data_IF_679617250301
#
_entry.id   IF_679617250301
#
_cell.length_a   1.000
_cell.length_b   1.000
_cell.length_c   1.000
_cell.angle_alpha   90.00
_cell.angle_beta   90.00
_cell.angle_gamma   90.00
#
_symmetry.space_group_name_H-M   'P 1'
#
loop_
_entity.id
_entity.type
_entity.pdbx_description
1 polymer ?
#
# COMPACT_ATOMS: atom_id res chain seq x y z
N UNK A 1 27.59 57.44 -6.31
CA UNK A 1 26.50 57.06 -6.11
C UNK A 1 25.39 56.58 -7.06
N UNK A 2 25.88 55.60 -8.04
CA UNK A 2 25.18 54.81 -8.85
C UNK A 2 25.11 53.41 -8.53
N UNK A 3 25.99 53.38 -7.88
CA UNK A 3 25.86 51.58 -7.52
C UNK A 3 24.93 50.89 -6.29
N UNK A 4 24.38 51.93 -5.57
CA UNK A 4 23.72 51.57 -4.45
C UNK A 4 22.28 51.21 -4.71
N UNK A 5 21.83 52.07 -6.00
CA UNK A 5 20.53 51.52 -6.46
C UNK A 5 20.07 50.11 -7.24
N UNK A 6 20.87 49.72 -7.95
CA UNK A 6 20.96 48.44 -8.76
C UNK A 6 20.66 47.40 -7.73
N UNK A 7 21.30 47.34 -6.78
CA UNK A 7 21.51 46.31 -5.71
C UNK A 7 19.83 46.11 -4.79
N UNK A 8 19.49 47.21 -4.51
CA UNK A 8 18.06 47.26 -3.67
C UNK A 8 16.94 47.13 -4.78
N UNK A 9 16.87 47.11 -6.22
CA UNK A 9 16.02 46.88 -7.01
C UNK A 9 16.18 45.22 -7.31
N UNK A 10 17.22 44.62 -7.30
CA UNK A 10 17.32 43.12 -7.95
C UNK A 10 16.99 42.36 -6.44
N UNK A 11 16.75 42.92 -5.26
CA UNK A 11 16.56 42.09 -3.88
C UNK A 11 15.20 42.13 -3.97
N UNK A 12 14.63 43.36 -4.04
CA UNK A 12 13.04 43.75 -4.02
C UNK A 12 11.85 43.20 -5.35
N UNK A 13 12.99 42.27 -6.28
CA UNK A 13 12.08 42.23 -7.28
C UNK A 13 11.72 40.89 -6.96
N UNK A 14 12.64 40.12 -6.37
CA UNK A 14 12.19 38.69 -5.92
C UNK A 14 11.24 38.18 -4.94
N UNK A 15 10.67 39.61 -4.38
CA UNK A 15 10.36 39.57 -2.79
C UNK A 15 8.73 39.97 -3.60
N UNK A 16 8.76 41.36 -4.48
CA UNK A 16 7.21 41.29 -4.74
C UNK A 16 6.68 40.75 -6.21
N UNK A 17 7.76 39.65 -6.54
CA UNK A 17 7.09 39.00 -7.55
C UNK A 17 6.80 37.82 -6.51
N UNK A 18 7.31 37.31 -5.30
CA UNK A 18 6.56 36.20 -4.00
C UNK A 18 5.32 36.95 -3.66
N UNK A 19 5.50 37.80 -3.04
CA UNK A 19 4.15 38.60 -3.03
C UNK A 19 3.47 38.76 -3.74
N UNK A 20 3.45 38.74 -4.97
CA UNK A 20 2.32 38.91 -6.09
C UNK A 20 2.01 37.33 -6.25
N UNK A 21 2.96 36.63 -6.51
CA UNK A 21 2.45 34.92 -6.54
C UNK A 21 1.54 34.61 -5.36
N UNK A 22 1.79 34.85 -4.24
CA UNK A 22 1.25 34.95 -3.24
C UNK A 22 -0.71 35.67 -3.13
N UNK A 23 -0.41 36.81 -3.96
CA UNK A 23 -1.34 37.01 -4.15
C UNK A 23 -2.79 36.71 -5.01
N UNK A 24 -2.04 36.55 -5.63
CA UNK A 24 -2.55 35.94 -6.95
C UNK A 24 -3.57 34.51 -6.79
N UNK A 25 -2.57 33.73 -6.03
CA UNK A 25 -2.87 32.12 -5.06
C UNK A 25 -4.37 32.33 -4.21
N UNK A 26 -4.24 33.31 -3.71
CA UNK A 26 -6.19 33.86 -2.95
C UNK A 26 -6.84 33.55 -3.73
N UNK A 27 -7.56 32.16 -4.02
CA UNK A 27 -8.88 31.81 -4.14
C UNK A 27 -8.83 30.66 -5.62
N UNK A 28 -7.26 30.89 -6.05
CA UNK A 28 -7.25 29.73 -7.25
C UNK A 28 -7.70 28.22 -7.01
N UNK A 29 -8.97 27.90 -7.47
CA UNK A 29 -9.32 26.47 -7.41
C UNK A 29 -8.79 25.55 -8.48
N UNK A 30 -8.74 24.53 -7.77
CA UNK A 30 -7.64 23.36 -8.53
C UNK A 30 -9.29 23.19 -9.55
N UNK A 31 -9.60 22.55 -10.95
CA UNK A 31 -10.66 21.45 -11.44
C UNK A 31 -9.73 20.86 -11.24
N UNK A 32 -10.89 19.15 -11.28
CA UNK A 32 -10.67 17.93 -11.56
C UNK A 32 -10.16 17.71 -12.69
N UNK A 33 -9.03 16.77 -12.03
CA UNK A 33 -8.69 16.24 -13.93
C UNK A 33 -9.84 16.13 -15.40
N UNK A 34 -10.81 15.43 -15.00
CA UNK A 34 -11.97 15.17 -15.88
C UNK A 34 -12.31 16.21 -16.08
N UNK A 35 -12.34 17.74 -15.78
CA UNK A 35 -12.81 19.06 -16.59
C UNK A 35 -11.58 19.84 -17.21
N UNK A 36 -10.08 19.27 -17.19
CA UNK A 36 -9.35 20.03 -18.12
C UNK A 36 -8.89 19.28 -18.97
N UNK A 37 -8.24 19.79 -20.23
CA UNK A 37 -7.97 19.49 -21.34
C UNK A 37 -6.33 18.92 -21.37
N UNK A 38 -5.86 18.89 -20.83
CA UNK A 38 -4.77 18.41 -20.59
C UNK A 38 -3.78 18.73 -19.34
N UNK A 39 -3.09 17.50 -18.74
CA UNK A 39 -2.36 17.51 -17.88
C UNK A 39 -0.98 17.11 -17.94
N UNK A 40 0.13 17.11 -17.14
CA UNK A 40 -0.13 18.37 -16.35
C UNK A 40 -0.49 20.35 -17.17
N UNK A 41 -1.32 20.78 -16.11
CA UNK A 41 -1.95 22.04 -16.76
C UNK A 41 -0.95 23.09 -16.60
N UNK A 42 -0.03 23.10 -15.64
CA UNK A 42 0.82 24.16 -15.07
C UNK A 42 2.14 24.19 -14.97
N UNK A 43 3.65 24.83 -14.91
CA UNK A 43 4.45 24.29 -14.64
C UNK A 43 4.86 24.12 -13.14
N UNK A 44 4.13 24.16 -12.12
CA UNK A 44 4.29 23.93 -10.79
C UNK A 44 4.03 22.17 -10.76
N UNK A 45 2.92 22.08 -11.32
CA UNK A 45 1.82 20.80 -11.88
C UNK A 45 3.39 19.92 -12.62
N UNK A 46 3.92 20.11 -13.32
CA UNK A 46 4.95 19.50 -13.68
C UNK A 46 6.28 18.96 -13.35
N UNK A 47 6.49 20.12 -12.34
CA UNK A 47 7.53 19.81 -11.29
C UNK A 47 7.01 18.70 -10.62
N UNK A 48 6.06 18.71 -9.59
CA UNK A 48 5.47 18.15 -9.11
C UNK A 48 5.35 15.89 -9.88
N UNK A 49 4.52 16.03 -10.93
CA UNK A 49 5.57 14.87 -11.88
C UNK A 49 6.37 14.80 -12.05
N UNK A 50 7.60 15.86 -12.40
CA UNK A 50 8.90 15.42 -12.24
C UNK A 50 9.30 14.79 -10.96
N UNK A 51 8.82 14.84 -9.56
CA UNK A 51 9.45 14.29 -8.43
C UNK A 51 8.95 13.08 -7.63
N UNK A 52 7.33 13.40 -8.43
CA UNK A 52 6.88 12.09 -8.05
C UNK A 52 7.52 10.74 -8.89
N UNK A 53 7.77 11.15 -10.13
CA UNK A 53 8.57 9.68 -11.48
C UNK A 53 9.74 9.97 -10.71
N UNK A 54 10.60 11.07 -10.28
CA UNK A 54 11.76 9.88 -9.34
C UNK A 54 11.82 9.68 -8.54
N UNK A 55 10.88 9.45 -7.44
CA UNK A 55 10.67 9.03 -6.33
C UNK A 55 10.09 7.20 -6.76
N UNK A 56 8.94 7.32 -7.72
CA UNK A 56 8.57 6.28 -8.37
C UNK A 56 9.86 5.21 -8.89
N UNK A 57 10.62 5.77 -9.69
CA UNK A 57 11.66 5.02 -10.59
C UNK A 57 12.80 4.78 -9.38
N UNK A 58 13.04 5.16 -8.09
CA UNK A 58 13.66 4.30 -6.94
C UNK A 58 12.99 3.16 -6.47
N UNK A 59 11.74 3.69 -6.77
CA UNK A 59 10.79 2.27 -5.72
C UNK A 59 10.95 1.55 -6.77
N UNK A 60 10.69 1.21 -7.66
CA UNK A 60 10.29 0.17 -9.08
C UNK A 60 12.20 -0.40 -8.83
N UNK A 61 13.29 0.42 -8.86
CA UNK A 61 14.55 -0.19 -8.67
C UNK A 61 14.95 -0.81 -7.08
N UNK A 62 14.48 -0.28 -6.52
CA UNK A 62 14.50 -0.62 -4.74
C UNK A 62 14.48 -1.99 -4.39
N UNK A 63 13.92 -2.82 -4.77
CA UNK A 63 13.78 -4.77 -5.39
C UNK A 63 13.12 -4.47 -4.25
N UNK A 64 11.99 -3.85 -3.72
CA UNK A 64 11.00 -4.53 -3.06
C UNK A 64 9.53 -4.50 -4.10
N UNK A 65 9.57 -3.52 -5.32
CA UNK A 65 8.67 -4.68 -5.96
C UNK A 65 7.99 -5.50 -6.39
N UNK A 66 6.91 -5.82 -6.15
CA UNK A 66 6.41 -7.64 -6.21
C UNK A 66 5.78 -7.62 -7.86
N UNK A 67 6.45 -7.86 -8.49
CA UNK A 67 5.68 -7.96 -9.87
C UNK A 67 4.70 -9.35 -9.97
N UNK A 68 3.55 -9.02 -10.44
CA UNK A 68 2.70 -10.09 -10.22
C UNK A 68 1.73 -10.26 -11.44
N UNK A 69 1.75 -10.24 -12.93
CA UNK A 69 1.02 -9.97 -13.66
C UNK A 69 -0.69 -10.00 -13.98
N UNK A 70 -0.92 -11.14 -12.71
CA UNK A 70 -2.16 -11.50 -13.10
C UNK A 70 -2.92 -10.46 -11.89
N UNK A 71 -2.10 -10.22 -10.48
CA UNK A 71 -2.85 -9.28 -9.90
C UNK A 71 -2.28 -8.00 -9.82
N UNK A 72 -2.04 -6.89 -11.00
CA UNK A 72 -1.68 -5.88 -11.71
C UNK A 72 -2.94 -5.70 -12.35
N UNK A 73 -3.14 -6.86 -13.38
CA UNK A 73 -4.27 -6.60 -14.82
C UNK A 73 -5.68 -6.48 -13.52
N UNK A 74 -5.91 -7.24 -12.92
CA UNK A 74 -6.79 -7.57 -11.82
C UNK A 74 -7.00 -6.19 -11.14
N UNK A 75 -6.26 -5.19 -10.76
CA UNK A 75 -6.07 -4.01 -10.44
C UNK A 75 -6.76 -2.74 -11.66
N UNK A 76 -6.06 -3.20 -12.75
CA UNK A 76 -6.04 -2.54 -13.39
C UNK A 76 -7.66 -2.31 -14.50
N UNK A 77 -8.32 -3.81 -14.52
CA UNK A 77 -9.72 -3.81 -14.32
C UNK A 77 -10.49 -3.43 -13.35
N UNK A 78 -10.50 -3.53 -12.56
CA UNK A 78 -11.27 -3.14 -11.08
C UNK A 78 -10.96 -1.27 -11.25
N UNK A 79 -9.74 -0.87 -11.86
CA UNK A 79 -9.83 0.75 -11.64
C UNK A 79 -10.86 1.05 -12.77
N UNK A 80 -10.53 0.25 -13.57
CA UNK A 80 -11.03 0.91 -15.14
C UNK A 80 -12.86 0.78 -15.01
N UNK A 81 -13.22 -0.12 -14.21
CA UNK A 81 -14.38 0.00 -14.25
C UNK A 81 -15.27 1.19 -13.55
N UNK A 82 -14.13 1.52 -12.36
CA UNK A 82 -14.67 3.02 -11.55
C UNK A 82 -14.41 3.92 -12.63
N UNK A 83 -13.37 4.22 -13.38
CA UNK A 83 -13.15 5.42 -14.19
C UNK A 83 -14.14 5.61 -15.43
N UNK A 84 -14.77 4.18 -16.09
CA UNK A 84 -15.15 4.56 -17.18
C UNK A 84 -14.45 5.22 -18.39
N UNK A 85 -15.53 6.30 -19.41
CA UNK A 85 -14.41 6.68 -19.59
C UNK A 85 -13.78 8.58 -19.51
N UNK A 86 -13.71 8.23 -18.28
CA UNK A 86 -13.80 9.54 -17.42
C UNK A 86 -12.55 10.57 -17.70
N UNK A 87 -11.55 9.70 -17.92
CA UNK A 87 -9.70 10.11 -18.66
C UNK A 87 -9.52 9.70 -20.12
N UNK A 88 -10.43 9.11 -20.78
CA UNK A 88 -9.77 9.40 -22.04
C UNK A 88 -9.47 10.18 -22.87
N UNK A 89 -10.10 11.28 -22.95
CA UNK A 89 -9.94 12.79 -23.28
C UNK A 89 -8.57 13.28 -22.74
N UNK A 90 -8.00 12.96 -21.90
CA UNK A 90 -6.23 12.76 -21.08
C UNK A 90 -5.12 11.38 -21.68
N UNK A 91 -5.53 10.88 -22.35
CA UNK A 91 -4.79 9.67 -22.46
C UNK A 91 -4.06 8.99 -21.52
N UNK A 92 -4.60 9.55 -20.62
CA UNK A 92 -4.36 8.50 -18.96
C UNK A 92 -4.77 7.43 -19.00
N UNK A 93 -4.09 6.13 -18.68
CA UNK A 93 -4.49 4.71 -17.93
C UNK A 93 -3.94 4.88 -17.08
N UNK A 94 -4.45 4.54 -15.66
CA UNK A 94 -3.78 3.96 -14.46
C UNK A 94 -3.18 3.04 -14.25
N UNK A 95 -1.53 3.11 -13.84
CA UNK A 95 -0.72 1.93 -13.50
C UNK A 95 -0.73 1.52 -11.96
N UNK A 96 0.03 0.18 -11.84
CA UNK A 96 -0.35 -0.09 -10.58
C UNK A 96 1.40 -0.05 -10.07
N UNK A 97 1.54 -0.24 -8.88
CA UNK A 97 3.01 -0.97 -8.02
C UNK A 97 3.11 -1.34 -6.98
N UNK A 98 2.68 -2.25 -6.89
CA UNK A 98 2.92 -3.25 -5.98
C UNK A 98 3.80 -3.38 -4.86
N UNK A 99 3.85 -3.16 -3.47
CA UNK A 99 5.28 -3.41 -2.73
C UNK A 99 5.01 -4.70 -2.17
N UNK A 100 5.86 -5.41 -1.52
CA UNK A 100 6.29 -6.16 -0.95
C UNK A 100 6.54 -6.23 0.29
N UNK A 101 5.60 -5.65 1.05
CA UNK A 101 5.34 -5.04 2.74
C UNK A 101 3.89 -5.47 3.01
N UNK A 102 4.24 -6.02 4.41
CA UNK A 102 3.06 -6.42 5.32
C UNK A 102 2.47 -5.44 6.03
N UNK A 103 2.51 -4.01 5.59
CA UNK A 103 2.18 -2.54 6.16
C UNK A 103 0.84 -2.57 5.24
N UNK A 104 -0.10 -1.45 6.02
CA UNK A 104 -1.16 -1.03 5.25
C UNK A 104 -1.11 0.32 4.70
N UNK A 105 -0.70 0.31 3.50
CA UNK A 105 -0.35 1.82 2.80
C UNK A 105 -0.79 1.67 1.37
N UNK A 106 -1.29 2.87 0.42
CA UNK A 106 -1.71 3.10 -0.24
C UNK A 106 -1.55 4.37 -0.72
N UNK A 107 -0.88 4.95 -2.23
CA UNK A 107 -1.18 5.93 -2.21
C UNK A 107 -1.11 6.31 -3.88
N UNK A 108 -1.76 7.23 -4.29
CA UNK A 108 -2.09 7.81 -5.93
C UNK A 108 -0.56 8.92 -5.88
N UNK A 109 -0.04 8.89 -7.04
CA UNK A 109 1.33 9.62 -7.71
C UNK A 109 0.18 10.69 -8.80
N UNK A 110 0.62 11.87 -8.83
CA UNK A 110 -0.02 12.88 -9.70
C UNK A 110 -0.68 12.65 -10.82
N UNK A 111 0.28 11.63 -11.70
CA UNK A 111 -0.11 11.38 -12.70
C UNK A 111 -1.11 9.64 -13.20
N UNK A 112 -1.44 9.63 -11.63
CA UNK A 112 -2.72 8.49 -11.81
C UNK A 112 -1.62 6.97 -11.83
N UNK A 113 -0.17 6.78 -11.50
CA UNK A 113 0.29 5.44 -11.12
C UNK A 113 -0.17 5.39 -8.99
N UNK A 114 -0.80 4.21 -9.07
CA UNK A 114 -0.81 3.51 -7.53
C UNK A 114 -0.16 2.84 -7.19
N UNK A 115 0.54 3.17 -6.15
CA UNK A 115 1.61 2.63 -5.00
C UNK A 115 0.57 1.97 -4.00
N UNK A 116 0.63 0.26 -3.87
CA UNK A 116 -0.21 -0.53 -2.74
C UNK A 116 0.66 -1.81 -2.58
N UNK A 117 0.65 -1.41 -1.32
CA UNK A 117 1.13 -2.62 0.12
C UNK A 117 0.88 -3.84 -0.27
N UNK A 118 1.16 -4.95 -0.04
CA UNK A 118 0.78 -6.24 -0.41
C UNK A 118 -0.20 -6.38 0.85
N UNK A 119 -0.18 -6.10 2.13
CA UNK A 119 -0.50 -6.22 3.40
C UNK A 119 -2.20 -5.63 2.93
N UNK A 120 -1.91 -4.17 2.85
CA UNK A 120 -3.07 -3.51 2.41
C UNK A 120 -4.42 -4.27 1.71
N UNK A 121 -4.15 -5.29 0.86
CA UNK A 121 -4.79 -5.97 -0.30
C UNK A 121 -5.18 -7.40 0.83
N UNK A 122 -4.01 -7.91 1.35
CA UNK A 122 -4.66 -9.34 2.02
C UNK A 122 -5.36 -8.59 3.22
N UNK A 123 -5.28 -7.72 3.80
CA UNK A 123 -6.39 -7.11 4.95
C UNK A 123 -8.09 -7.32 4.49
N UNK A 124 -8.31 -7.02 3.77
CA UNK A 124 -9.65 -7.13 2.85
C UNK A 124 -10.06 -7.90 2.41
N UNK A 125 -11.23 -8.23 3.12
CA UNK A 125 -12.26 -9.75 2.71
C UNK A 125 -12.82 -9.95 1.51
N UNK A 126 -13.34 -9.06 0.78
CA UNK A 126 -13.63 -9.04 -0.90
C UNK A 126 -13.34 -7.87 -1.81
N UNK A 127 -13.67 -7.66 -2.68
CA UNK A 127 -13.18 -7.09 -3.83
C UNK A 127 -13.96 -5.53 -3.56
N UNK A 128 -14.97 -5.33 -2.84
CA UNK A 128 -15.63 -4.39 -2.95
C UNK A 128 -14.97 -3.51 -1.66
N UNK A 129 -14.53 -3.83 -0.58
CA UNK A 129 -13.25 -3.39 0.32
C UNK A 129 -12.28 -2.94 -0.22
N UNK A 130 -11.56 -3.65 -1.13
CA UNK A 130 -9.52 -3.71 -2.00
C UNK A 130 -11.34 -1.74 -2.94
N UNK A 131 -11.75 -2.53 -3.29
CA UNK A 131 -12.29 -1.10 -4.18
C UNK A 131 -12.60 0.24 -3.32
N UNK A 132 -13.31 -0.05 -2.20
CA UNK A 132 -13.42 1.40 -1.53
C UNK A 132 -11.93 1.85 -0.94
N UNK A 133 -10.77 1.38 -1.22
CA UNK A 133 -9.54 1.90 -0.70
C UNK A 133 -8.84 2.11 -2.29
N UNK A 134 -8.76 1.76 -3.20
CA UNK A 134 -8.82 2.29 -4.65
C UNK A 134 -9.44 3.70 -4.87
N UNK A 135 -10.54 3.35 -4.44
CA UNK A 135 -11.72 4.62 -5.11
C UNK A 135 -11.10 5.75 -4.27
N UNK A 136 -11.03 5.98 -3.21
CA UNK A 136 -10.64 6.42 -1.98
C UNK A 136 -9.17 7.42 -2.96
N UNK A 137 -8.17 6.77 -3.21
CA UNK A 137 -6.78 7.00 -4.27
C UNK A 137 -7.35 7.47 -5.43
N UNK A 138 -8.00 6.79 -6.53
CA UNK A 138 -8.19 7.41 -7.52
C UNK A 138 -9.38 8.52 -7.43
N UNK A 139 -9.65 8.93 -5.90
CA UNK A 139 -10.57 10.42 -6.28
C UNK A 139 -9.44 11.33 -5.43
N UNK A 140 -8.39 10.99 -5.01
CA UNK A 140 -7.52 11.89 -4.86
C UNK A 140 -6.34 12.60 -6.21
N UNK A 141 -6.53 11.69 -6.96
CA UNK A 141 -5.79 12.15 -8.25
C UNK A 141 -7.20 12.53 -9.08
N UNK A 142 -7.77 12.16 -9.62
CA UNK A 142 -9.04 12.84 -10.26
C UNK A 142 -9.26 14.65 -9.26
N UNK A 143 -9.42 14.28 -8.62
CA UNK A 143 -9.22 15.76 -7.78
C UNK A 143 -8.41 16.50 -7.13
N UNK A 144 -7.07 15.66 -8.35
CA UNK A 144 -5.78 16.76 -8.35
C UNK A 144 -5.85 17.23 -7.03
N UNK A 145 -5.55 16.72 -5.86
CA UNK A 145 -5.61 16.80 -4.18
C UNK A 145 -4.48 17.51 -3.95
N UNK A 146 -3.47 16.34 -4.33
CA UNK A 146 -1.63 16.42 -4.00
C UNK A 146 -1.50 18.00 -4.83
N UNK A 147 -1.66 18.26 -6.18
CA UNK A 147 -1.59 19.39 -6.74
C UNK A 147 -2.61 20.87 -5.89
N UNK A 148 -3.57 20.76 -5.35
CA UNK A 148 -4.11 21.42 -4.31
C UNK A 148 -3.57 21.76 -3.53
N UNK A 149 -3.19 20.35 -2.69
CA UNK A 149 -1.98 21.31 -1.31
C UNK A 149 -0.54 21.35 -1.41
N UNK A 150 -0.17 21.11 -2.47
CA UNK A 150 1.20 22.08 -2.96
C UNK A 150 0.82 23.83 -3.09
N UNK A 151 -0.28 23.69 -3.75
CA UNK A 151 -0.71 25.14 -4.00
C UNK A 151 -1.42 26.41 -2.84
N UNK A 152 -1.84 25.24 -1.63
CA UNK A 152 -2.42 25.71 -0.37
C UNK A 152 -1.31 25.85 0.66
N UNK A 153 -0.61 24.53 0.83
CA UNK A 153 -0.04 24.37 1.08
C UNK A 153 1.82 25.58 1.47
N UNK A 154 1.98 25.62 0.19
CA UNK A 154 2.81 26.71 -0.26
C UNK A 154 2.29 28.04 0.97
N UNK A 155 1.10 28.23 1.43
CA UNK A 155 0.43 29.03 2.14
C UNK A 155 0.60 29.37 4.03
N UNK A 156 0.34 28.10 3.94
CA UNK A 156 0.02 27.76 5.66
C UNK A 156 1.53 27.08 6.39
N UNK A 157 2.14 26.55 6.27
CA UNK A 157 3.00 26.18 7.11
C UNK A 157 4.31 25.37 6.90
N UNK A 158 5.21 25.88 5.83
CA UNK A 158 6.16 26.29 5.58
C UNK A 158 6.79 27.49 5.11
N UNK A 159 6.92 28.57 5.61
CA UNK A 159 7.10 29.79 5.68
C UNK A 159 8.52 30.21 4.82
N UNK A 160 8.93 28.81 4.84
CA UNK A 160 10.81 28.86 4.28
C UNK A 160 10.78 27.80 3.09
N UNK A 161 10.16 26.66 3.37
CA UNK A 161 10.88 25.80 2.15
C UNK A 161 9.39 25.91 0.95
N UNK A 162 8.18 26.06 1.06
CA UNK A 162 7.74 26.39 -0.34
C UNK A 162 7.20 27.53 -1.33
N UNK A 163 7.90 28.47 -0.27
CA UNK A 163 8.30 29.93 -0.90
C UNK A 163 10.05 29.88 -1.71
N UNK A 164 10.59 28.59 -0.99
CA UNK A 164 11.98 28.64 -1.65
C UNK A 164 11.69 27.78 -2.96
N UNK A 165 10.78 26.66 -3.07
CA UNK A 165 10.49 26.00 -4.44
C UNK A 165 10.02 27.25 -5.10
N UNK A 166 8.56 27.84 -4.99
CA UNK A 166 8.24 28.71 -5.94
C UNK A 166 9.27 30.03 -6.52
N UNK A 167 10.31 30.16 -5.11
CA UNK A 167 11.06 31.05 -5.99
C UNK A 167 12.15 30.81 -6.63
N UNK A 168 12.37 29.54 -6.27
CA UNK A 168 13.48 28.72 -7.34
C UNK A 168 12.56 28.58 -8.70
N UNK A 169 11.47 28.29 -8.81
CA UNK A 169 10.60 28.14 -10.21
C UNK A 169 11.07 29.37 -10.74
N UNK A 170 10.68 30.30 -10.16
CA UNK A 170 10.65 31.40 -10.73
C UNK A 170 12.11 32.11 -11.46
N UNK A 171 13.33 31.65 -10.72
CA UNK A 171 14.70 31.99 -11.13
C UNK A 171 14.69 30.93 -12.32
N UNK A 172 14.10 29.81 -12.37
CA UNK A 172 14.79 28.97 -13.25
C UNK A 172 13.73 29.22 -14.43
N UNK A 173 13.08 29.75 -14.97
CA UNK A 173 12.00 30.18 -15.68
C UNK A 173 12.74 31.42 -16.22
N UNK A 174 13.56 32.54 -15.38
CA UNK A 174 13.95 33.78 -16.01
C UNK A 174 15.42 33.22 -16.80
N UNK A 175 16.46 32.09 -15.92
CA UNK A 175 17.67 31.47 -16.85
C UNK A 175 17.37 30.63 -17.36
N UNK A 176 16.46 29.88 -17.69
CA UNK A 176 16.68 28.95 -18.33
C UNK A 176 17.37 27.56 -18.06
N UNK A 177 17.88 27.40 -16.09
CA UNK A 177 18.72 26.78 -15.73
C UNK A 177 18.32 25.88 -14.49
N UNK A 178 18.18 25.31 -14.63
CA UNK A 178 17.65 24.50 -13.03
C UNK A 178 19.07 24.25 -12.13
N UNK A 179 19.11 24.78 -10.95
CA UNK A 179 20.21 24.93 -10.30
C UNK A 179 20.28 23.09 -9.61
N UNK A 180 21.01 22.62 -9.29
CA UNK A 180 21.45 21.82 -8.26
C UNK A 180 20.54 21.43 -7.11
N UNK A 181 20.18 22.42 -6.57
CA UNK A 181 19.95 23.25 -4.86
C UNK A 181 18.65 22.64 -5.30
N UNK A 182 18.01 23.03 -6.62
CA UNK A 182 16.35 23.23 -6.88
C UNK A 182 15.93 21.25 -7.22
N UNK A 183 17.03 21.02 -7.98
CA UNK A 183 16.80 19.37 -8.48
C UNK A 183 16.90 18.53 -6.59
N UNK A 184 17.49 18.98 -6.20
CA UNK A 184 17.32 18.39 -4.68
C UNK A 184 16.30 18.74 -3.85
N UNK A 185 15.82 19.96 -3.89
CA UNK A 185 14.54 19.86 -3.54
C UNK A 185 13.68 19.50 -4.12
N UNK A 186 13.61 19.54 -5.40
CA UNK A 186 12.17 19.10 -6.12
C UNK A 186 12.23 17.36 -5.27
N UNK A 187 13.25 16.63 -5.69
CA UNK A 187 13.42 14.86 -5.05
C UNK A 187 12.93 14.82 -4.42
N UNK A 188 12.61 15.51 -2.97
CA UNK A 188 11.77 15.17 -1.71
C UNK A 188 10.22 16.02 -2.03
N UNK A 189 9.90 17.21 -2.56
CA UNK A 189 9.09 17.07 -2.81
C UNK A 189 7.78 16.12 -2.91
N UNK A 190 7.59 15.12 -3.89
CA UNK A 190 6.67 14.23 -3.88
C UNK A 190 6.96 13.97 -2.10
N UNK A 191 8.02 13.34 -1.45
CA UNK A 191 7.99 12.73 -0.30
C UNK A 191 7.46 13.53 0.54
N UNK A 192 7.52 14.79 0.98
CA UNK A 192 7.25 15.88 1.78
C UNK A 192 5.93 15.73 1.61
N UNK A 193 5.18 15.77 0.95
CA UNK A 193 3.73 16.09 0.40
C UNK A 193 3.08 14.47 0.77
N UNK A 194 3.56 13.21 0.94
CA UNK A 194 3.04 12.17 0.91
C UNK A 194 2.89 11.66 2.35
N UNK A 195 4.09 12.30 3.26
CA UNK A 195 3.93 12.38 4.48
C UNK A 195 3.42 13.47 5.08
N UNK A 196 3.16 14.22 4.56
CA UNK A 196 1.89 15.62 5.69
C UNK A 196 0.53 14.97 5.56
N UNK A 197 0.09 14.47 4.99
CA UNK A 197 -1.19 14.40 4.89
C UNK A 197 -1.67 15.23 4.44
N UNK A 198 -3.04 14.54 3.60
CA UNK A 198 -4.40 15.42 2.79
C UNK A 198 -5.25 16.25 3.59
N UNK A 199 -5.43 17.56 3.33
CA UNK A 199 -6.30 18.63 4.75
C UNK A 199 -7.80 17.55 4.86
N UNK A 200 -8.46 18.24 6.22
CA UNK A 200 -9.74 17.34 6.08
C UNK A 200 -10.74 17.19 5.25
N UNK A 201 -10.57 18.91 4.49
CA UNK A 201 -11.32 18.62 3.51
C UNK A 201 -11.15 17.87 2.11
N UNK A 202 -10.34 17.55 1.64
CA UNK A 202 -9.59 16.94 1.07
C UNK A 202 -9.80 15.39 1.21
N UNK A 203 -9.51 15.05 1.92
CA UNK A 203 -10.30 13.68 2.53
C UNK A 203 -11.85 13.64 2.59
N UNK A 204 -12.14 14.06 3.18
CA UNK A 204 -14.10 14.21 2.61
C UNK A 204 -14.53 14.16 1.49
N UNK A 205 -13.99 15.00 0.51
CA UNK A 205 -13.98 14.68 -1.39
C UNK A 205 -13.49 13.41 -1.25
N UNK A 206 -12.80 12.87 -1.41
CA UNK A 206 -12.12 11.49 -1.56
C UNK A 206 -12.71 10.64 -1.48
N UNK A 207 -13.50 10.88 0.01
CA UNK A 207 -14.35 9.74 0.53
C UNK A 207 -15.92 9.64 -0.23
N UNK A 208 -16.12 11.29 -0.37
CA UNK A 208 -18.10 11.05 -1.28
C UNK A 208 -17.92 10.66 -2.61
N UNK A 209 -16.66 10.75 -3.47
CA UNK A 209 -16.18 10.78 -4.95
C UNK A 209 -15.99 9.33 -4.70
N UNK A 210 -15.07 8.70 -3.90
CA UNK A 210 -14.53 7.46 -3.72
C UNK A 210 -16.63 6.32 -3.71
N UNK A 211 -17.69 6.47 -2.75
CA UNK A 211 -18.49 6.06 -2.77
C UNK A 211 -19.51 5.84 -4.26
N UNK A 212 -19.03 7.13 -5.16
CA UNK A 212 -19.71 7.28 -6.26
C UNK A 212 -18.78 6.49 -7.56
N UNK A 213 -17.44 6.25 -7.53
CA UNK A 213 -16.58 5.18 -8.11
C UNK A 213 -17.19 3.34 -7.62
N UNK A 214 -17.37 3.67 -6.35
CA UNK A 214 -17.23 2.03 -6.07
C UNK A 214 -18.71 1.88 -6.76
N UNK A 215 -20.35 2.88 -6.72
CA UNK A 215 -20.90 2.34 -7.18
C UNK A 215 -21.27 2.63 -8.60
N UNK A 216 -20.27 3.44 -9.58
CA UNK A 216 -20.06 2.74 -10.84
C UNK A 216 -19.29 1.46 -11.18
N UNK A 217 -18.82 1.00 -10.69
CA UNK A 217 -18.23 0.11 -11.01
C UNK A 217 -19.02 -1.42 -10.55
N UNK A 218 -20.62 -1.37 -9.62
CA UNK A 218 -21.27 -1.74 -9.85
C UNK A 218 -21.14 -2.47 -8.01
N UNK A 219 -20.00 -2.19 -7.15
CA UNK A 219 -19.67 -2.57 -5.73
C UNK A 219 -20.68 -1.66 -4.33
N UNK A 220 -20.82 -2.25 -3.29
CA UNK A 220 -21.71 -1.80 -2.51
C UNK A 220 -20.70 -0.90 -1.78
N UNK A 221 -21.58 -0.19 -1.63
CA UNK A 221 -21.07 1.29 -0.73
C UNK A 221 -20.43 1.54 0.54
N UNK A 222 -21.73 -0.19 1.24
CA UNK A 222 -21.57 -0.09 2.80
C UNK A 222 -19.64 -1.05 3.00
N UNK A 223 -19.17 -1.74 1.67
CA UNK A 223 -17.89 -2.25 2.11
C UNK A 223 -17.21 -1.42 2.49
N UNK A 224 -17.36 0.09 2.17
CA UNK A 224 -16.33 1.34 2.57
C UNK A 224 -16.17 1.35 4.17
N UNK A 225 -16.96 1.07 4.73
CA UNK A 225 -17.02 1.51 6.12
C UNK A 225 -15.94 0.21 6.81
N UNK A 226 -16.50 -1.45 6.23
CA UNK A 226 -15.45 -2.57 6.99
C UNK A 226 -13.91 -2.54 6.44
N UNK A 227 -14.08 -1.67 5.29
CA UNK A 227 -12.31 -1.50 4.37
C UNK A 227 -11.46 -0.14 5.33
N UNK A 228 -12.49 0.51 5.81
CA UNK A 228 -11.49 1.98 6.23
C UNK A 228 -11.26 1.27 8.19
N UNK A 229 -12.57 0.98 9.14
CA UNK A 229 -12.35 0.03 9.95
C UNK A 229 -11.20 -0.90 10.16
N UNK A 230 -10.48 -1.44 9.25
CA UNK A 230 -9.92 -2.78 9.00
C UNK A 230 -8.10 -1.65 9.52
N UNK A 231 -8.18 -0.63 8.76
CA UNK A 231 -6.82 0.67 8.72
C UNK A 231 -6.52 0.66 10.15
N UNK A 232 -7.87 0.99 11.02
CA UNK A 232 -7.67 1.33 12.16
C UNK A 232 -7.47 0.42 13.32
N UNK A 233 -7.65 -0.81 13.05
CA UNK A 233 -7.71 -1.65 13.84
C UNK A 233 -5.99 -2.15 13.76
N UNK A 234 -5.45 -2.07 13.49
CA UNK A 234 -3.89 -2.19 13.06
C UNK A 234 -2.78 -1.68 13.92
N UNK A 235 -3.56 -0.12 14.22
CA UNK A 235 -2.84 1.28 15.02
C UNK A 235 -2.41 0.22 16.54
N UNK A 236 -3.40 -0.57 16.75
CA UNK A 236 -3.30 -1.31 18.24
C UNK A 236 -2.21 -2.57 18.28
N UNK A 237 -2.06 -3.10 17.06
CA UNK A 237 -1.13 -4.57 17.10
C UNK A 237 0.32 -4.06 16.56
N UNK A 238 0.45 -3.43 16.26
CA UNK A 238 2.31 -3.13 15.76
C UNK A 238 2.86 -2.02 16.36
N UNK A 239 3.69 -2.76 17.13
CA UNK A 239 5.25 -2.15 17.31
C UNK A 239 5.85 -1.50 16.19
N UNK A 240 5.28 -1.32 15.37
CA UNK A 240 5.36 -0.21 13.93
C UNK A 240 5.46 0.97 14.67
N UNK A 241 5.80 2.05 13.68
CA UNK A 241 5.97 3.51 13.71
C UNK A 241 4.45 3.94 13.20
N UNK A 242 3.92 4.53 13.97
CA UNK A 242 2.20 4.68 13.88
C UNK A 242 2.14 5.63 12.42
N UNK A 243 3.52 6.21 12.22
CA UNK A 243 3.86 7.43 10.68
C UNK A 243 4.06 6.66 9.50
N UNK A 244 4.20 5.02 9.10
CA UNK A 244 4.03 4.24 8.21
C UNK A 244 2.72 3.84 7.72
N UNK A 245 1.44 4.10 8.97
CA UNK A 245 -0.04 3.60 8.51
C UNK A 245 -0.94 4.82 8.59
N UNK A 246 -0.96 5.03 7.12
CA UNK A 246 -2.34 5.54 6.37
C UNK A 246 -1.68 7.33 6.69
N UNK A 247 -0.34 7.68 7.33
CA UNK A 247 -0.11 8.90 7.73
C UNK A 247 -0.49 10.37 6.81
N UNK A 248 -0.42 9.72 5.71
CA UNK A 248 -1.17 10.47 4.80
C UNK A 248 -2.55 11.11 4.82
N UNK A 249 -3.62 9.93 5.27
CA UNK A 249 -4.79 10.21 5.48
C UNK A 249 -5.19 10.30 7.04
N UNK A 250 -5.16 11.37 7.79
CA UNK A 250 -5.26 11.32 9.05
C UNK A 250 -6.89 11.48 9.29
N UNK A 251 -7.01 11.22 10.48
CA UNK A 251 -8.43 11.63 11.29
C UNK A 251 -9.93 10.28 11.03
N UNK A 252 -9.33 8.95 10.63
CA UNK A 252 -9.67 7.65 10.65
C UNK A 252 -11.28 7.68 11.16
N UNK A 253 -11.47 7.97 12.51
CA UNK A 253 -12.91 7.86 12.70
C UNK A 253 -13.34 9.02 12.56
N UNK A 254 -13.14 10.20 12.37
CA UNK A 254 -14.20 11.15 11.65
C UNK A 254 -14.35 10.78 10.24
N UNK A 255 -13.53 10.42 9.75
CA UNK A 255 -14.07 9.77 7.97
C UNK A 255 -15.23 8.97 8.34
N UNK A 256 -15.11 7.50 8.89
CA UNK A 256 -15.63 6.55 9.11
C UNK A 256 -16.93 7.42 9.34
N UNK A 257 -17.57 8.20 10.62
CA UNK A 257 -18.32 8.68 10.86
C UNK A 257 -19.26 9.69 9.71
N UNK A 258 -18.48 10.53 8.52
CA UNK A 258 -19.10 10.99 7.95
C UNK A 258 -19.67 9.80 6.43
N UNK A 259 -18.73 9.06 6.41
CA UNK A 259 -18.97 7.97 5.66
C UNK A 259 -20.22 6.97 5.49
N UNK A 260 -20.68 6.70 6.81
CA UNK A 260 -21.83 6.44 7.20
C UNK A 260 -23.08 7.91 7.06
N UNK A 261 -22.93 8.74 7.25
CA UNK A 261 -23.91 9.72 6.33
C UNK A 261 -23.76 10.19 5.16
N UNK A 262 -22.58 9.79 4.50
CA UNK A 262 -23.00 10.25 3.01
C UNK A 262 -23.70 8.96 2.50
N UNK A 263 -23.65 7.41 2.80
CA UNK A 263 -23.80 6.46 2.40
C UNK A 263 -25.63 6.71 2.69
N UNK A 264 -25.95 7.11 3.97
CA UNK A 264 -26.91 6.98 4.21
C UNK A 264 -27.59 8.50 3.36
N UNK A 265 -27.20 8.93 2.64
CA UNK A 265 -28.06 10.02 2.04
C UNK A 265 -27.89 9.57 0.52
N UNK A 266 -26.92 9.15 0.25
CA UNK A 266 -26.70 7.95 -1.32
C UNK A 266 -28.07 7.02 -1.25
N UNK A 267 -28.05 6.03 -0.49
CA UNK A 267 -29.27 5.51 -0.14
C UNK A 267 -30.65 5.91 -0.75
N UNK A 268 -31.33 7.10 -0.33
CA UNK A 268 -31.92 8.24 -0.63
C UNK A 268 -32.34 8.53 -1.70
N UNK A 269 -31.32 8.69 -2.29
CA UNK A 269 -31.42 9.03 -3.87
C UNK A 269 -32.53 8.38 -4.41
N UNK A 270 -33.64 9.08 -5.38
CA UNK A 270 -34.31 8.19 -6.32
C UNK A 270 -33.74 7.32 -7.21
N UNK A 271 -32.75 7.58 -8.21
CA UNK A 271 -31.80 6.35 -8.79
C UNK A 271 -30.57 6.08 -8.16
N UNK A 272 -30.46 5.48 -6.75
CA UNK A 272 -29.46 5.27 -6.15
C UNK A 272 -29.80 2.88 -6.45
N UNK A 273 -29.00 2.54 -6.94
CA UNK A 273 -28.88 1.51 -7.40
C UNK A 273 -27.73 0.62 -6.65
N UNK A 274 -28.55 -0.22 -5.75
CA UNK A 274 -27.58 -1.15 -4.64
C UNK A 274 -26.06 -1.55 -5.27
N UNK A 275 -25.12 -1.74 -4.92
CA UNK A 275 -24.00 -2.73 -5.58
C UNK A 275 -24.01 -3.95 -4.90
N UNK A 276 -23.15 -4.67 -5.53
CA UNK A 276 -23.05 -6.41 -4.96
C UNK A 276 -21.58 -6.01 -3.67
N UNK A 277 -22.07 -7.05 -3.25
CA UNK A 277 -20.37 -7.88 -2.69
C UNK A 277 -20.03 -8.92 -3.48
N UNK A 278 -19.24 -9.27 -4.00
CA UNK A 278 -18.41 -10.20 -4.77
C UNK A 278 -18.09 -11.65 -3.38
N UNK A 279 -18.55 -12.46 -4.25
CA UNK A 279 -17.75 -13.53 -3.07
C UNK A 279 -16.09 -13.47 -2.69
N UNK A 280 -16.19 -13.49 -1.62
CA UNK A 280 -14.57 -13.48 -1.18
C UNK A 280 -13.49 -14.69 -2.04
N UNK A 281 -14.05 -15.54 -1.84
CA UNK A 281 -13.36 -16.85 -2.68
C UNK A 281 -13.02 -16.07 -4.07
N UNK A 282 -13.88 -15.27 -4.92
CA UNK A 282 -12.86 -14.98 -6.03
C UNK A 282 -12.36 -13.87 -5.79
N UNK A 283 -12.07 -13.26 -5.02
CA UNK A 283 -11.15 -11.92 -4.85
C UNK A 283 -10.02 -12.62 -4.11
N UNK A 284 -9.94 -13.70 -3.37
CA UNK A 284 -8.66 -14.71 -2.99
C UNK A 284 -8.30 -15.43 -4.12
N UNK A 285 -8.73 -15.27 -5.22
CA UNK A 285 -8.26 -16.46 -5.97
C UNK A 285 -7.34 -15.14 -7.13
N UNK A 286 -8.17 -13.58 -7.00
CA UNK A 286 -7.10 -12.65 -8.16
C UNK A 286 -5.83 -12.55 -7.20
N UNK A 287 -6.05 -12.71 -5.82
CA UNK A 287 -4.53 -11.85 -4.92
C UNK A 287 -4.20 -12.77 -4.54
N UNK A 288 -4.09 -14.33 -4.39
CA UNK A 288 -3.30 -15.93 -4.10
C UNK A 288 -2.32 -15.52 -4.19
N UNK A 289 -1.03 -15.04 -5.43
CA UNK A 289 0.02 -14.46 -5.03
C UNK A 289 0.50 -13.91 -4.17
N UNK A 290 -0.29 -12.41 -3.55
CA UNK A 290 -0.47 -11.60 -2.56
C UNK A 290 -0.61 -11.96 -1.04
N UNK A 291 -1.45 -13.05 -1.12
CA UNK A 291 -2.16 -13.73 -0.05
C UNK A 291 -0.60 -14.06 0.52
N UNK A 292 0.21 -15.23 -0.63
CA UNK A 292 1.39 -16.08 -0.23
C UNK A 292 2.63 -15.35 0.12
N UNK A 293 3.15 -14.42 -0.17
CA UNK A 293 3.88 -13.68 -0.08
C UNK A 293 4.09 -12.69 1.03
N UNK A 294 2.75 -12.12 1.94
CA UNK A 294 2.42 -11.87 2.69
C UNK A 294 2.70 -12.29 3.68
N UNK A 295 1.81 -13.67 4.21
CA UNK A 295 1.96 -14.62 4.67
C UNK A 295 3.36 -14.95 5.19
N UNK A 296 4.45 -14.93 4.13
CA UNK A 296 6.05 -15.02 4.47
C UNK A 296 6.68 -13.91 5.45
N UNK A 297 6.31 -12.20 4.85
CA UNK A 297 6.73 -11.41 5.26
C UNK A 297 5.93 -11.31 6.91
N UNK A 298 4.78 -11.47 6.86
CA UNK A 298 4.30 -11.55 8.35
C UNK A 298 5.03 -12.26 9.30
N UNK A 299 5.46 -13.70 8.76
CA UNK A 299 6.20 -14.48 9.56
C UNK A 299 7.61 -14.29 10.10
N UNK A 300 8.28 -13.41 9.27
CA UNK A 300 9.61 -12.57 9.48
C UNK A 300 9.19 -11.18 10.14
N UNK A 301 8.01 -10.49 10.38
CA UNK A 301 7.40 -9.69 11.43
C UNK A 301 7.38 -10.23 12.59
N UNK A 302 7.43 -11.63 12.73
CA UNK A 302 6.51 -12.09 14.10
C UNK A 302 4.76 -11.91 14.02
N UNK A 303 4.49 -12.02 12.42
CA UNK A 303 2.89 -10.97 12.87
C UNK A 303 2.24 -12.37 13.13
N UNK A 304 2.23 -13.46 13.68
CA UNK A 304 1.78 -15.17 13.15
C UNK A 304 0.47 -14.99 13.37
N UNK A 305 -0.54 -13.88 13.94
CA UNK A 305 -2.14 -14.30 13.79
C UNK A 305 -1.98 -14.02 12.01
N UNK A 306 -1.15 -12.48 12.07
CA UNK A 306 -2.08 -12.09 10.62
C UNK A 306 -1.14 -13.31 9.11
N UNK A 307 0.17 -13.77 9.60
CA UNK A 307 0.13 -14.83 8.77
C UNK A 307 -0.68 -16.24 8.75
N UNK A 308 -1.69 -16.61 9.44
CA UNK A 308 -2.76 -17.55 9.73
C UNK A 308 -3.92 -16.91 9.05
N UNK A 309 -4.42 -15.57 9.57
CA UNK A 309 -5.16 -15.20 8.27
C UNK A 309 -4.62 -15.05 7.15
N UNK A 310 -3.95 -14.97 6.49
CA UNK A 310 -3.36 -14.63 4.81
C UNK A 310 -3.63 -16.46 4.30
N UNK A 311 -3.25 -17.14 5.04
CA UNK A 311 -3.41 -18.57 4.64
C UNK A 311 -4.25 -19.52 4.90
N UNK A 312 -5.13 -18.71 5.70
CA UNK A 312 -6.98 -19.33 5.52
C UNK A 312 -7.18 -18.73 4.16
N UNK A 313 -7.02 -17.57 4.15
CA UNK A 313 -7.75 -16.93 3.04
C UNK A 313 -6.86 -17.78 1.66
N UNK A 314 -5.68 -17.78 1.40
CA UNK A 314 -4.87 -18.60 0.54
C UNK A 314 -5.70 -19.99 0.35
N UNK A 315 -4.93 -20.74 1.69
CA UNK A 315 -5.79 -22.12 1.42
C UNK A 315 -7.30 -22.57 0.90
N UNK A 316 -7.92 -20.98 1.57
CA UNK A 316 -9.48 -21.92 0.50
C UNK A 316 -9.91 -21.57 -0.96
N UNK A 317 -8.89 -21.45 -1.37
CA UNK A 317 -8.39 -21.17 -3.40
C UNK A 317 -7.38 -21.87 -3.82
N UNK A 318 -6.65 -22.59 -2.80
CA UNK A 318 -5.28 -23.39 -3.14
C UNK A 318 -5.41 -23.99 -2.23
N UNK A 319 -6.30 -25.37 -2.33
CA UNK A 319 -5.96 -26.49 -1.06
C UNK A 319 -4.62 -27.20 -0.57
N UNK A 320 -4.36 -27.39 -2.06
CA UNK A 320 -3.54 -28.73 -1.70
C UNK A 320 -1.88 -27.44 -1.93
N UNK A 321 -1.70 -26.49 -1.90
CA UNK A 321 -0.46 -26.27 -1.61
C UNK A 321 0.47 -26.42 -0.05
N UNK A 322 1.35 -27.26 -0.50
CA UNK A 322 2.23 -27.81 0.52
C UNK A 322 2.95 -26.75 1.19
N UNK A 323 3.59 -25.74 0.57
CA UNK A 323 3.95 -24.29 1.07
C UNK A 323 3.65 -24.14 2.16
N UNK A 324 2.03 -23.31 1.58
CA UNK A 324 1.07 -23.17 2.76
C UNK A 324 0.54 -23.61 4.03
N UNK A 325 0.30 -25.21 3.73
CA UNK A 325 0.65 -25.75 4.90
C UNK A 325 1.54 -25.74 6.03
N UNK A 326 3.06 -25.44 5.56
CA UNK A 326 4.13 -25.80 6.08
C UNK A 326 4.29 -23.72 6.86
N UNK A 327 4.13 -23.06 5.96
CA UNK A 327 3.93 -21.87 6.88
C UNK A 327 3.09 -22.03 7.69
N UNK A 328 1.91 -22.23 7.53
CA UNK A 328 0.69 -22.48 8.66
C UNK A 328 1.19 -23.13 9.86
N UNK A 329 1.81 -24.48 9.93
CA UNK A 329 2.98 -25.09 10.97
C UNK A 329 3.41 -23.99 11.58
N UNK A 330 4.43 -23.01 10.75
CA UNK A 330 4.89 -22.39 11.12
C UNK A 330 4.44 -21.05 12.19
N UNK A 331 3.92 -20.62 11.42
CA UNK A 331 2.84 -19.82 12.59
C UNK A 331 3.07 -20.50 13.73
N UNK A 332 1.96 -21.09 13.94
CA UNK A 332 1.67 -21.70 15.11
C UNK A 332 3.20 -22.36 16.30
N UNK A 333 3.83 -22.90 15.66
CA UNK A 333 5.20 -23.52 16.30
C UNK A 333 5.67 -22.04 16.74
N UNK A 334 5.65 -20.99 16.09
CA UNK A 334 6.98 -19.85 16.52
C UNK A 334 5.76 -18.71 17.44
N UNK A 335 4.36 -18.95 16.93
CA UNK A 335 3.49 -18.09 18.18
C UNK A 335 3.62 -18.56 19.58
N UNK A 336 4.15 -19.61 20.15
CA UNK A 336 4.06 -20.21 21.20
C UNK A 336 5.55 -20.94 21.33
N UNK A 337 6.48 -20.67 21.34
CA UNK A 337 7.88 -21.35 21.32
C UNK A 337 8.39 -21.31 22.78
N UNK A 338 7.65 -21.32 23.89
CA UNK A 338 7.74 -22.13 25.17
C UNK A 338 6.43 -22.60 25.79
N UNK A 339 5.45 -22.88 24.61
CA UNK A 339 4.65 -23.82 25.23
C UNK A 339 4.65 -25.48 24.56
N UNK A 340 5.28 -26.43 25.50
CA UNK A 340 4.92 -27.90 25.04
C UNK A 340 3.87 -28.47 23.96
N UNK A 341 2.37 -27.73 23.52
CA UNK A 341 1.73 -28.49 22.62
C UNK A 341 2.12 -27.63 21.34
N UNK A 342 2.53 -28.77 20.20
CA UNK A 342 3.02 -28.24 19.09
C UNK A 342 1.71 -29.14 18.21
N UNK A 343 0.26 -29.39 18.74
CA UNK A 343 -0.85 -29.81 18.16
C UNK A 343 -1.18 -29.57 16.53
N UNK A 344 -0.76 -28.22 16.84
CA UNK A 344 -1.61 -27.25 16.02
C UNK A 344 -1.02 -26.77 14.68
N UNK A 345 0.29 -26.90 15.24
CA UNK A 345 1.89 -27.32 13.86
C UNK A 345 2.22 -28.05 13.64
N UNK A 346 1.84 -29.66 14.32
CA UNK A 346 2.48 -30.57 13.70
C UNK A 346 1.02 -31.11 12.73
N UNK A 347 -0.18 -30.85 12.87
CA UNK A 347 -1.45 -30.81 11.70
C UNK A 347 -1.24 -30.33 10.77
N UNK A 348 -0.79 -29.24 10.68
CA UNK A 348 -0.15 -28.38 9.40
C UNK A 348 0.84 -29.29 8.56
N UNK A 349 1.78 -29.43 9.62
CA UNK A 349 3.29 -29.80 8.85
C UNK A 349 2.94 -31.13 8.59
N UNK A 350 1.71 -32.54 8.91
CA UNK A 350 1.19 -33.25 7.51
C UNK A 350 0.27 -33.10 6.76
N UNK A 351 -0.77 -31.82 6.92
CA UNK A 351 -1.21 -31.47 5.42
C UNK A 351 -0.66 -30.76 4.66
N UNK A 352 0.56 -30.65 4.70
CA UNK A 352 1.87 -30.28 4.29
C UNK A 352 2.22 -31.44 3.01
N UNK A 353 2.68 -32.86 4.10
CA UNK A 353 3.28 -33.76 3.94
C UNK A 353 1.90 -34.85 2.88
N UNK A 354 1.08 -34.55 3.46
CA UNK A 354 -0.38 -35.37 2.91
C UNK A 354 -0.27 -34.52 0.94
N UNK A 355 -0.43 -33.38 1.02
CA UNK A 355 -0.17 -32.59 -0.03
C UNK A 355 1.21 -32.38 -1.06
N UNK A 356 1.89 -32.40 -0.76
CA UNK A 356 3.20 -33.40 -0.84
C UNK A 356 4.44 -34.01 -0.20
N UNK A 357 4.23 -35.35 -0.33
CA UNK A 357 5.52 -36.30 0.47
C UNK A 357 6.48 -35.70 0.52
N UNK A 358 6.75 -35.40 -0.69
CA UNK A 358 8.43 -34.94 -0.98
C UNK A 358 8.55 -33.96 -0.10
N UNK A 359 8.27 -32.87 0.37
CA UNK A 359 7.91 -31.62 1.19
C UNK A 359 9.33 -31.67 2.66
N UNK A 360 10.66 -31.89 2.30
CA UNK A 360 11.27 -32.51 3.04
C UNK A 360 11.07 -31.37 4.66
N UNK A 361 11.54 -30.00 4.16
CA UNK A 361 11.06 -29.13 5.35
C UNK A 361 9.93 -29.53 6.46
N UNK A 362 8.92 -30.01 6.13
CA UNK A 362 8.01 -30.73 6.52
C UNK A 362 8.24 -31.78 7.56
N UNK A 363 8.83 -32.46 7.48
CA UNK A 363 9.81 -33.69 8.12
C UNK A 363 10.42 -33.27 9.11
N UNK A 364 11.26 -32.37 8.63
CA UNK A 364 12.65 -31.72 9.95
C UNK A 364 11.61 -30.69 10.80
N UNK A 365 10.74 -30.44 10.85
CA UNK A 365 9.77 -29.70 11.49
C UNK A 365 9.35 -30.82 12.59
N UNK A 366 8.64 -31.73 11.97
CA UNK A 366 8.38 -32.59 12.36
C UNK A 366 9.16 -33.28 14.19
N UNK A 367 10.09 -33.77 13.01
CA UNK A 367 11.32 -34.30 14.01
C UNK A 367 11.42 -33.42 14.85
N UNK A 368 12.04 -31.90 15.22
CA UNK A 368 12.06 -30.89 16.04
C UNK A 368 10.86 -30.89 17.24
N UNK A 369 9.89 -30.91 16.27
CA UNK A 369 8.55 -30.91 17.79
C UNK A 369 8.50 -32.24 18.18
N UNK A 370 8.66 -33.03 17.86
CA UNK A 370 8.65 -34.90 18.66
C UNK A 370 9.93 -34.92 19.64
N UNK A 371 10.98 -34.44 19.06
CA UNK A 371 12.30 -33.99 20.15
C UNK A 371 11.82 -33.39 21.32
N UNK A 372 11.52 -32.08 20.79
CA UNK A 372 11.00 -31.25 22.48
C UNK A 372 9.96 -31.52 22.85
N UNK A 373 9.54 -32.90 22.19
CA UNK A 373 8.21 -33.77 23.69
C UNK A 373 8.70 -35.01 24.08
N UNK A 374 9.91 -35.56 24.08
CA UNK A 374 10.56 -36.34 24.09
C UNK A 374 10.28 -37.71 23.40
N UNK A 375 9.68 -37.50 22.96
CA UNK A 375 9.18 -38.65 21.28
C UNK A 375 10.03 -38.80 20.34
N UNK A 376 11.03 -39.80 20.81
CA UNK A 376 12.65 -40.03 20.10
C UNK A 376 12.72 -41.02 19.32
N UNK A 377 11.68 -42.22 19.30
CA UNK A 377 11.58 -42.70 18.32
C UNK A 377 10.64 -41.95 16.76
N UNK A 378 10.00 -41.06 17.43
CA UNK A 378 9.01 -40.25 16.21
C UNK A 378 9.64 -39.38 15.83
N UNK A 379 10.57 -38.73 16.28
CA UNK A 379 11.81 -37.94 16.05
C UNK A 379 12.61 -38.25 15.24
N UNK A 380 13.62 -39.28 15.50
CA UNK A 380 14.51 -40.00 14.48
C UNK A 380 13.71 -40.46 13.15
N UNK A 381 12.52 -41.23 13.14
CA UNK A 381 11.83 -41.60 11.61
C UNK A 381 11.71 -40.64 10.88
N UNK A 382 11.35 -39.21 11.71
CA UNK A 382 10.88 -38.04 10.86
C UNK A 382 12.35 -37.69 10.39
N UNK A 383 13.68 -37.36 11.34
CA UNK A 383 14.67 -36.27 10.71
C UNK A 383 15.47 -37.87 9.74
N UNK A 384 14.94 -39.01 9.65
CA UNK A 384 15.14 -40.04 8.56
C UNK A 384 14.99 -39.56 7.42
N UNK A 385 13.57 -39.54 7.26
CA UNK A 385 13.00 -39.03 6.34
C UNK A 385 13.20 -37.19 5.49
N UNK A 386 13.44 -36.54 6.41
CA UNK A 386 14.03 -35.35 6.07
C UNK A 386 15.56 -35.89 5.41
N UNK A 387 16.33 -36.57 6.12
CA UNK A 387 17.76 -36.64 5.40
C UNK A 387 17.98 -37.30 4.17
N UNK A 388 16.86 -38.26 4.33
CA UNK A 388 16.65 -38.76 2.73
C UNK A 388 16.42 -37.84 1.49
N UNK A 389 15.39 -37.00 1.51
CA UNK A 389 14.87 -36.10 0.84
C UNK A 389 15.80 -34.84 0.57
N UNK A 390 16.76 -34.09 1.35
CA UNK A 390 17.66 -33.17 1.50
C UNK A 390 19.07 -33.76 2.23
N UNK A 391 19.67 -34.88 1.93
CA UNK A 391 21.02 -35.38 2.38
C UNK A 391 21.90 -34.24 2.40
N UNK A 392 22.23 -33.40 1.16
CA UNK A 392 22.93 -32.31 1.13
C UNK A 392 22.66 -30.87 1.53
N UNK A 393 21.51 -30.58 2.44
CA UNK A 393 21.19 -29.46 3.05
C UNK A 393 21.82 -29.16 3.47
N UNK A 394 22.35 -27.91 3.77
CA UNK A 394 23.19 -27.04 4.89
C UNK A 394 23.01 -27.12 6.32
N UNK A 395 21.74 -27.54 6.63
CA UNK A 395 21.49 -28.01 8.27
C UNK A 395 21.59 -29.68 8.04
N UNK A 396 22.10 -30.33 7.15
CA UNK A 396 21.81 -31.86 7.40
C UNK A 396 22.59 -32.87 8.70
N UNK A 397 23.86 -31.96 8.56
CA UNK A 397 24.59 -32.56 9.60
C UNK A 397 24.00 -31.99 11.13
N UNK A 398 23.54 -31.11 11.15
CA UNK A 398 22.53 -30.69 12.65
C UNK A 398 21.84 -31.86 13.27
N UNK A 399 21.12 -32.12 11.61
CA UNK A 399 20.21 -33.30 12.28
C UNK A 399 20.62 -34.50 12.43
N UNK A 400 21.73 -34.52 11.92
CA UNK A 400 22.65 -36.40 12.04
C UNK A 400 23.04 -36.31 13.65
N UNK A 401 23.72 -35.14 14.40
CA UNK A 401 23.92 -34.59 15.24
C UNK A 401 22.86 -35.13 16.56
N UNK A 402 21.21 -34.54 15.46
CA UNK A 402 20.18 -34.74 16.80
C UNK A 402 20.01 -36.15 16.67
N UNK A 403 20.01 -36.74 15.58
CA UNK A 403 19.44 -38.32 15.73
C UNK A 403 20.50 -39.32 16.75
N UNK A 404 21.98 -38.58 16.70
CA UNK A 404 22.78 -39.27 17.60
C UNK A 404 22.24 -39.45 18.69
N UNK A 405 22.06 -38.39 19.21
CA UNK A 405 21.09 -38.13 20.66
C UNK A 405 20.21 -38.71 21.24
N UNK A 406 19.36 -39.01 20.29
CA UNK A 406 17.89 -39.82 20.40
C UNK A 406 18.41 -40.95 21.31
N UNK A 407 19.03 -41.11 22.02
CA UNK A 407 19.10 -42.13 22.50
C UNK A 407 19.08 -42.72 24.27
#
# INVERSE_FOLDING_TARGET
MRETITVKKLIMLPVVLALLVAQSAEGAKVDPAYKVQTLPEKQEESALWESASKHENRLRNSGTPFHNRQVEEYLESLAGRMLGDSLDHLGIALDFVLVAEPHLSGWVYPYGTIGIHTGLMVRMDNEAQLGAILAHEISHFLQRHTYSELIVDGRQSAVGKSLGFLAGLAVAKETGSFDQGIMDFTGDLWTNLATSGYSKKNEYVADEEGLILMARAGLSIDESIPAFSALGENVVYGAGDPRKLWSSHPRLEDRIRNLEKEIKKKKREKDFVPGVVPEAEDYYRHIAPTLLINARLDLQEQQFERAREALSKYLKVKPGDAEAYYLTGEAFRRASPLGPDFTQSLAAYQQALDSDPGYANAYKEIGMAYRMQGQDDEAGIAFQQYLELAADAPDAGIIRAYMEGLR
#
